data_IF_510226522557
#
_entry.id   IF_510226522557
#
_cell.length_a   1.000
_cell.length_b   1.000
_cell.length_c   1.000
_cell.angle_alpha   90.00
_cell.angle_beta   90.00
_cell.angle_gamma   90.00
#
_symmetry.space_group_name_H-M   'P 1'
#
loop_
_entity.id
_entity.type
_entity.pdbx_description
1 polymer ?
#
# COMPACT_ATOMS: atom_id res chain seq x y z
N UNK A 1 -15.32 -6.01 13.28
CA UNK A 1 -15.37 -6.25 11.83
C UNK A 1 -13.92 -6.19 10.98
N UNK A 2 -13.29 -7.46 10.27
CA UNK A 2 -11.83 -7.32 9.72
C UNK A 2 -11.82 -6.84 8.43
N UNK A 3 -10.77 -5.83 8.24
CA UNK A 3 -10.36 -5.51 6.69
C UNK A 3 -9.18 -5.82 6.79
N UNK A 4 -9.13 -6.51 4.83
CA UNK A 4 -7.64 -6.90 4.33
C UNK A 4 -7.08 -5.43 4.17
N UNK A 5 -6.40 -5.26 4.20
CA UNK A 5 -6.03 -3.25 4.36
C UNK A 5 -7.07 -2.60 4.68
N UNK A 6 -6.62 -1.27 3.99
CA UNK A 6 -7.21 0.04 4.60
C UNK A 6 -7.34 0.96 3.75
N UNK A 7 -7.78 1.99 3.76
CA UNK A 7 -7.98 3.59 3.27
C UNK A 7 -6.34 4.08 3.07
N UNK A 8 -6.37 3.90 4.00
CA UNK A 8 -4.83 4.63 4.75
C UNK A 8 -3.60 3.76 4.01
N UNK A 9 -3.36 2.46 3.89
CA UNK A 9 -2.35 2.16 3.47
C UNK A 9 -2.87 1.98 1.54
N UNK A 10 -3.92 2.51 0.77
CA UNK A 10 -3.51 2.83 -0.47
C UNK A 10 -3.06 3.76 -0.84
N UNK A 11 -3.05 4.93 0.15
CA UNK A 11 -2.60 6.33 -0.30
C UNK A 11 -1.26 6.50 0.69
N UNK A 12 -0.76 5.54 0.92
CA UNK A 12 0.53 6.19 2.58
C UNK A 12 1.22 4.71 2.11
N UNK A 13 1.11 3.51 1.89
CA UNK A 13 2.34 2.92 1.43
C UNK A 13 2.02 2.95 -0.33
N UNK A 14 0.85 2.33 -1.23
CA UNK A 14 0.94 1.69 -2.61
C UNK A 14 1.41 3.31 -3.61
N UNK A 15 0.06 4.30 -2.88
CA UNK A 15 -0.04 5.46 -4.51
C UNK A 15 1.40 5.97 -4.00
N UNK A 16 1.70 6.55 -3.04
CA UNK A 16 2.71 6.97 -2.08
C UNK A 16 3.96 6.46 -3.07
N UNK A 17 4.43 5.00 -3.21
CA UNK A 17 5.28 4.23 -3.56
C UNK A 17 5.55 4.46 -4.99
N UNK A 18 4.29 4.52 -5.27
CA UNK A 18 4.09 4.72 -6.88
C UNK A 18 4.87 6.10 -7.84
N UNK A 19 4.19 7.29 -6.93
CA UNK A 19 4.54 8.38 -6.93
C UNK A 19 6.37 8.68 -6.85
N UNK A 20 6.82 8.21 -5.83
CA UNK A 20 8.39 7.75 -5.57
C UNK A 20 8.76 7.10 -6.44
N UNK A 21 8.78 6.15 -6.58
CA UNK A 21 9.28 5.52 -8.24
C UNK A 21 8.90 5.88 -10.21
N UNK A 22 8.55 7.24 -9.68
CA UNK A 22 8.09 7.94 -11.08
C UNK A 22 6.78 7.30 -11.71
N UNK A 23 6.29 6.69 -11.45
CA UNK A 23 5.05 6.43 -12.14
C UNK A 23 3.90 6.78 -11.53
N UNK A 24 3.95 7.79 -10.70
CA UNK A 24 2.80 8.80 -10.69
C UNK A 24 3.63 9.67 -11.25
N UNK A 25 3.06 11.20 -11.66
CA UNK A 25 3.75 12.34 -11.96
C UNK A 25 2.78 13.17 -11.04
N UNK A 26 3.19 14.66 -10.63
CA UNK A 26 2.67 15.39 -9.94
C UNK A 26 1.47 15.75 -9.96
N UNK A 27 0.86 15.81 -10.92
CA UNK A 27 -0.25 16.27 -11.59
C UNK A 27 -1.37 14.95 -10.84
N UNK A 28 -1.12 14.25 -11.46
CA UNK A 28 -1.48 12.63 -10.76
C UNK A 28 -1.71 12.55 -9.33
N UNK A 29 -0.58 12.30 -8.95
CA UNK A 29 -0.45 12.29 -7.57
C UNK A 29 -1.43 13.82 -6.59
N UNK A 30 -1.62 14.93 -7.03
CA UNK A 30 -2.06 16.22 -6.13
C UNK A 30 -3.33 15.67 -6.52
N UNK A 31 -3.88 15.06 -7.71
CA UNK A 31 -5.30 14.60 -8.13
C UNK A 31 -5.78 13.45 -7.03
N UNK A 32 -4.90 12.80 -6.97
CA UNK A 32 -5.04 11.17 -6.31
C UNK A 32 -5.18 11.98 -4.59
N UNK A 33 -4.31 12.65 -4.29
CA UNK A 33 -4.86 13.30 -2.91
C UNK A 33 -5.76 13.29 -2.70
N UNK A 34 -6.23 14.79 -3.49
CA UNK A 34 -7.39 15.31 -3.19
C UNK A 34 -8.63 14.62 -3.07
N UNK A 35 -8.82 13.39 -3.76
CA UNK A 35 -9.77 13.14 -4.19
C UNK A 35 -9.97 11.62 -3.40
N UNK A 36 -9.00 11.50 -2.68
CA UNK A 36 -8.86 10.20 -1.21
C UNK A 36 -9.19 11.65 -0.20
N UNK A 37 -8.77 12.73 0.45
CA UNK A 37 -9.51 13.35 0.92
C UNK A 37 -10.87 14.02 0.87
N UNK A 38 -11.03 14.09 -0.22
CA UNK A 38 -12.47 14.57 -0.46
C UNK A 38 -13.66 13.36 -0.27
N UNK A 39 -13.04 12.42 -0.24
CA UNK A 39 -13.82 10.63 -0.17
C UNK A 39 -13.71 10.24 1.44
N UNK A 40 -12.65 10.76 2.49
CA UNK A 40 -12.39 10.66 3.58
C UNK A 40 -13.24 11.58 4.48
N UNK A 41 -13.95 12.65 4.25
CA UNK A 41 -14.32 13.54 4.58
C UNK A 41 -15.87 13.08 5.04
N UNK A 42 -16.72 12.79 4.61
CA UNK A 42 -18.02 11.50 4.30
C UNK A 42 -18.38 10.44 5.26
N UNK A 43 -16.94 10.01 4.36
CA UNK A 43 -17.09 8.51 5.24
C UNK A 43 -16.10 8.51 5.62
N UNK A 44 -15.20 8.83 6.42
CA UNK A 44 -14.17 8.67 7.16
C UNK A 44 -14.78 8.38 8.80
N UNK A 45 -15.51 9.33 9.48
CA UNK A 45 -16.17 8.34 10.65
C UNK A 45 -16.92 6.83 10.68
N UNK A 46 -17.10 6.33 9.43
CA UNK A 46 -17.49 5.43 9.72
C UNK A 46 -16.75 3.90 9.06
N UNK A 47 -15.49 4.40 8.85
CA UNK A 47 -14.24 3.88 8.48
C UNK A 47 -13.36 3.92 9.56
N UNK A 48 -13.19 4.36 10.96
CA UNK A 48 -12.28 4.39 12.05
C UNK A 48 -12.33 3.32 12.13
N UNK A 49 -10.64 3.06 12.26
CA UNK A 49 -10.07 1.38 12.42
C UNK A 49 -9.85 1.82 13.94
N UNK A 50 -10.40 0.39 14.90
CA UNK A 50 -10.45 1.05 16.39
C UNK A 50 -8.79 -0.11 16.74
N UNK A 51 -8.37 -0.67 15.81
CA UNK A 51 -6.76 -1.22 15.76
C UNK A 51 -6.72 -1.55 14.13
N UNK A 52 -5.32 -2.10 14.91
CA UNK A 52 -4.33 -2.82 13.24
C UNK A 52 -3.57 -3.40 13.43
N UNK A 53 -4.05 -4.74 12.60
CA UNK A 53 -2.79 -5.86 12.66
C UNK A 53 -2.08 -6.00 11.90
N UNK A 54 -0.53 -5.89 11.98
CA UNK A 54 0.20 -6.06 10.88
C UNK A 54 1.02 -7.10 10.84
N UNK A 55 0.79 -7.72 9.62
CA UNK A 55 1.56 -9.20 9.25
C UNK A 55 2.67 -8.89 8.52
N UNK A 56 3.82 -8.76 9.52
CA UNK A 56 5.14 -8.62 9.24
C UNK A 56 6.01 -10.02 8.95
N UNK A 57 7.05 -9.67 8.06
CA UNK A 57 7.40 -10.80 7.23
C UNK A 57 8.71 -10.03 6.11
N UNK A 58 9.80 -10.46 5.91
CA UNK A 58 10.91 -9.64 5.02
C UNK A 58 10.59 -10.15 3.46
N UNK A 59 11.01 -8.82 3.23
CA UNK A 59 11.17 -9.21 1.78
C UNK A 59 10.95 -10.40 0.93
N UNK A 60 11.99 -11.05 1.09
CA UNK A 60 12.35 -12.59 0.92
C UNK A 60 11.55 -13.47 0.89
N UNK A 61 10.65 -13.43 2.20
CA UNK A 61 9.96 -14.25 2.53
C UNK A 61 8.68 -13.93 1.50
N UNK A 62 8.21 -12.77 1.42
CA UNK A 62 7.18 -12.44 0.36
C UNK A 62 7.11 -12.55 -0.66
N UNK A 63 8.72 -12.20 -1.39
CA UNK A 63 8.94 -12.81 -2.99
C UNK A 63 8.62 -14.28 -2.89
N UNK A 64 9.25 -14.99 -2.13
CA UNK A 64 8.97 -16.81 -1.93
C UNK A 64 7.74 -17.05 -2.05
N UNK A 65 6.65 -16.52 -1.24
CA UNK A 65 5.33 -16.81 -1.06
C UNK A 65 4.23 -16.02 -2.42
N UNK A 66 5.24 -15.44 -3.35
CA UNK A 66 4.38 -14.49 -4.47
C UNK A 66 4.67 -15.83 -5.75
N UNK A 67 6.09 -16.34 -5.51
CA UNK A 67 6.31 -17.43 -6.55
C UNK A 67 6.20 -19.12 -6.03
N UNK A 68 4.95 -19.21 -4.87
CA UNK A 68 4.64 -20.07 -4.11
C UNK A 68 2.94 -20.42 -4.96
N UNK A 69 2.61 -18.71 -4.61
CA UNK A 69 1.22 -18.67 -5.11
C UNK A 69 1.15 -18.31 -6.68
N UNK A 70 1.90 -18.52 -7.40
CA UNK A 70 1.61 -18.48 -8.77
C UNK A 70 1.21 -17.35 -9.55
N UNK A 71 0.64 -16.58 -9.52
CA UNK A 71 0.07 -15.30 -9.81
C UNK A 71 0.69 -14.97 -11.05
N UNK A 72 0.09 -14.98 -12.30
CA UNK A 72 0.76 -14.41 -13.40
C UNK A 72 1.11 -12.52 -13.34
N UNK A 73 0.33 -11.88 -12.84
CA UNK A 73 0.30 -10.96 -12.74
C UNK A 73 1.39 -9.89 -11.83
N UNK A 74 2.40 -11.05 -10.75
CA UNK A 74 2.89 -11.01 -9.70
C UNK A 74 3.91 -11.17 -10.45
N UNK A 75 4.61 -12.42 -11.26
CA UNK A 75 5.60 -13.12 -11.50
C UNK A 75 7.00 -12.07 -11.63
N UNK A 76 6.76 -11.18 -12.28
CA UNK A 76 7.38 -10.07 -12.58
C UNK A 76 8.19 -9.15 -11.46
N UNK A 77 7.61 -8.91 -10.06
CA UNK A 77 7.86 -7.85 -9.05
C UNK A 77 9.21 -8.01 -8.68
N UNK A 78 10.11 -6.92 -8.62
CA UNK A 78 11.54 -7.37 -8.17
C UNK A 78 11.30 -7.01 -6.79
N UNK A 79 12.30 -7.49 -6.36
CA UNK A 79 12.35 -7.77 -4.57
C UNK A 79 12.89 -6.01 -4.21
N UNK A 80 13.39 -5.33 -4.95
CA UNK A 80 13.52 -3.76 -4.98
C UNK A 80 12.29 -3.31 -4.41
N UNK A 81 11.29 -3.05 -5.24
CA UNK A 81 9.98 -3.16 -5.18
C UNK A 81 8.96 -3.22 -3.47
N UNK A 82 9.44 -4.75 -3.19
CA UNK A 82 8.66 -5.33 -2.30
C UNK A 82 9.43 -4.62 -0.52
N UNK A 83 10.99 -4.67 -1.13
CA UNK A 83 12.06 -3.80 -0.24
C UNK A 83 11.47 -2.46 0.24
N UNK A 84 11.16 -1.52 -0.31
CA UNK A 84 10.48 0.11 -0.67
C UNK A 84 8.94 -0.06 -0.05
N UNK A 85 8.49 -1.05 -0.30
CA UNK A 85 6.84 -1.17 0.54
C UNK A 85 7.17 -1.90 2.13
N UNK A 86 7.71 -2.97 2.23
CA UNK A 86 8.39 -3.46 3.66
C UNK A 86 8.81 -2.02 4.48
N UNK A 87 9.93 -1.11 3.76
CA UNK A 87 10.03 0.22 4.56
C UNK A 87 9.33 0.46 5.26
N UNK A 88 7.93 1.23 3.90
CA UNK A 88 6.95 2.02 3.97
C UNK A 88 5.92 1.62 5.62
N UNK A 89 5.72 0.56 5.34
CA UNK A 89 5.19 -0.49 6.80
C UNK A 89 6.00 -0.51 7.62
N UNK A 90 7.23 -0.45 7.58
CA UNK A 90 7.84 -0.32 8.91
C UNK A 90 8.10 1.32 9.58
N UNK A 91 7.98 1.87 8.87
CA UNK A 91 7.87 3.20 9.42
C UNK A 91 6.43 3.83 9.48
N UNK A 92 5.55 3.45 9.20
CA UNK A 92 4.11 3.92 9.45
C UNK A 92 3.47 3.26 10.54
N UNK A 93 3.71 1.81 10.69
CA UNK A 93 3.17 0.93 11.84
C UNK A 93 4.38 0.63 13.11
#
# INVERSE_FOLDING_TARGET
IFFERSVYSDRYIFAANLYESDCLNKTEWMIYQDWHDWMNAPFGPSLVLDGIIYLRATPEKFLNRIYLRGRDEEQEISIEYLEKLHYKHESWL
#
